data_IF_379043495889
#
_entry.id   IF_379043495889
#
_cell.length_a   1.000
_cell.length_b   1.000
_cell.length_c   1.000
_cell.angle_alpha   90.00
_cell.angle_beta   90.00
_cell.angle_gamma   90.00
#
_symmetry.space_group_name_H-M   'P 1'
#
loop_
_entity.id
_entity.type
_entity.pdbx_description
1 polymer ?
#
# COMPACT_ATOMS: atom_id res chain seq x y z
N UNK A 1 -25.62 46.18 -42.28
CA UNK A 1 -25.96 45.41 -40.91
C UNK A 1 -25.98 43.65 -41.50
N UNK A 2 -25.70 43.13 -40.80
CA UNK A 2 -25.17 41.19 -40.82
C UNK A 2 -23.84 41.09 -41.73
N UNK A 3 -23.17 39.98 -41.25
CA UNK A 3 -23.21 39.66 -39.70
C UNK A 3 -21.62 38.69 -40.27
N UNK A 4 -19.93 39.20 -39.27
CA UNK A 4 -19.59 38.29 -39.19
C UNK A 4 -19.59 37.38 -38.82
N UNK A 5 -18.63 36.48 -39.83
CA UNK A 5 -18.85 34.50 -39.12
C UNK A 5 -17.49 34.59 -39.19
N UNK A 6 -15.96 34.76 -37.79
CA UNK A 6 -14.98 34.33 -38.13
C UNK A 6 -15.08 33.03 -37.77
N UNK A 7 -15.01 31.97 -38.25
CA UNK A 7 -14.37 30.39 -37.82
C UNK A 7 -13.69 30.17 -37.63
N UNK A 8 -12.83 30.47 -36.54
CA UNK A 8 -11.90 30.05 -35.47
C UNK A 8 -11.51 28.89 -35.53
N UNK A 9 -11.05 27.84 -36.02
CA UNK A 9 -11.61 26.26 -35.80
C UNK A 9 -10.42 26.31 -35.11
N UNK A 10 -10.34 25.87 -33.87
CA UNK A 10 -9.75 25.77 -32.69
C UNK A 10 -8.75 24.26 -32.34
N UNK A 11 -7.58 24.35 -32.73
CA UNK A 11 -7.31 23.07 -32.48
C UNK A 11 -6.79 22.95 -31.42
N UNK A 12 -7.77 21.99 -30.52
CA UNK A 12 -6.85 21.60 -29.51
C UNK A 12 -6.04 20.08 -29.57
N UNK A 13 -4.84 20.63 -29.60
CA UNK A 13 -4.12 19.59 -29.26
C UNK A 13 -4.32 18.71 -27.86
N UNK A 14 -4.60 17.55 -28.01
CA UNK A 14 -4.79 16.39 -27.17
C UNK A 14 -3.17 16.64 -26.72
N UNK A 15 -2.95 17.18 -25.67
CA UNK A 15 -1.31 16.87 -25.11
C UNK A 15 -1.69 15.44 -24.17
N UNK A 16 -0.50 14.34 -24.42
CA UNK A 16 -0.39 13.14 -24.07
C UNK A 16 0.20 13.97 -22.61
N UNK A 17 -0.76 13.76 -21.24
CA UNK A 17 -0.25 14.13 -20.25
C UNK A 17 1.12 12.61 -20.00
N UNK A 18 2.38 12.63 -20.40
CA UNK A 18 3.16 11.96 -20.24
C UNK A 18 3.62 12.11 -18.61
N UNK A 19 2.60 12.09 -17.52
CA UNK A 19 3.58 11.57 -16.17
C UNK A 19 3.88 10.02 -16.15
N UNK A 20 5.18 10.49 -16.72
CA UNK A 20 6.47 9.23 -16.28
C UNK A 20 6.32 9.46 -14.66
N UNK A 21 5.28 8.39 -14.28
CA UNK A 21 5.05 8.02 -12.98
C UNK A 21 6.46 7.10 -12.68
N UNK A 22 7.69 7.85 -12.00
CA UNK A 22 8.73 7.24 -11.41
C UNK A 22 8.45 5.68 -11.55
N UNK A 23 9.25 4.76 -12.32
CA UNK A 23 9.41 3.09 -11.74
C UNK A 23 10.73 3.20 -10.47
N UNK A 24 9.73 4.11 -9.28
CA UNK A 24 10.83 4.02 -8.28
C UNK A 24 10.75 2.80 -7.67
N UNK A 25 12.19 1.85 -8.35
CA UNK A 25 12.60 0.68 -7.71
C UNK A 25 12.98 0.83 -6.29
N UNK A 26 11.29 -0.06 -5.65
CA UNK A 26 11.61 0.16 -4.06
C UNK A 26 13.05 -0.89 -3.77
N UNK A 27 13.91 0.05 -3.20
CA UNK A 27 14.96 -0.83 -2.50
C UNK A 27 14.72 -1.85 -1.48
N UNK A 28 15.40 -3.12 -1.73
CA UNK A 28 15.48 -3.96 -0.39
C UNK A 28 15.78 -2.92 0.87
N UNK A 29 16.87 -2.00 0.76
CA UNK A 29 16.85 -0.77 2.14
C UNK A 29 15.84 -0.33 2.58
N UNK A 30 15.02 -0.25 1.62
CA UNK A 30 13.88 1.29 1.91
C UNK A 30 12.60 0.15 2.68
N UNK A 31 12.45 -0.94 2.84
CA UNK A 31 11.62 -2.02 2.99
C UNK A 31 12.43 -2.72 4.96
N UNK A 32 13.38 -3.17 4.52
CA UNK A 32 14.34 -3.76 5.89
C UNK A 32 14.57 -2.67 6.96
N UNK A 33 13.90 -3.11 8.26
CA UNK A 33 13.56 -2.62 9.18
C UNK A 33 12.37 -3.20 10.24
N UNK A 34 11.99 -2.61 11.25
CA UNK A 34 11.47 -3.29 12.21
C UNK A 34 10.14 -1.75 11.97
N UNK A 35 8.88 -2.46 12.22
CA UNK A 35 7.62 -1.62 11.62
C UNK A 35 6.45 -1.88 12.79
N UNK A 36 5.95 -0.85 13.36
CA UNK A 36 4.52 -0.69 14.39
C UNK A 36 3.64 -0.23 13.69
N UNK A 37 2.21 -0.96 13.90
CA UNK A 37 1.30 -0.37 13.54
C UNK A 37 0.39 0.49 13.70
N UNK A 38 -0.13 1.23 13.53
CA UNK A 38 -0.46 2.49 13.44
C UNK A 38 -2.02 2.85 13.54
N UNK A 39 -2.30 2.81 12.58
CA UNK A 39 -3.92 2.19 12.04
C UNK A 39 -4.52 1.01 10.76
N UNK A 40 -5.39 0.52 10.84
CA UNK A 40 -6.33 0.13 10.74
C UNK A 40 -7.09 0.39 8.93
N UNK A 41 -7.21 -0.07 8.08
CA UNK A 41 -8.33 0.33 7.24
C UNK A 41 -9.41 -0.87 7.29
N UNK A 42 -10.63 -1.11 7.40
CA UNK A 42 -11.23 -1.95 7.06
C UNK A 42 -12.61 -1.51 6.56
N UNK A 43 -13.06 -1.34 5.53
CA UNK A 43 -14.34 -1.08 4.53
C UNK A 43 -15.50 -2.15 4.92
N UNK A 44 -16.40 -1.98 5.39
CA UNK A 44 -17.39 -2.48 5.52
C UNK A 44 -18.54 -3.00 3.87
N UNK A 45 -18.08 -2.29 2.90
CA UNK A 45 -18.42 -2.10 1.76
C UNK A 45 -19.66 -1.42 1.10
N UNK A 46 -19.54 -0.32 1.65
CA UNK A 46 -20.44 0.65 1.50
C UNK A 46 -19.62 2.43 1.08
N UNK A 47 -18.56 1.86 1.31
CA UNK A 47 -17.33 2.83 0.48
C UNK A 47 -17.07 4.06 2.07
N UNK A 48 -17.43 3.75 3.10
CA UNK A 48 -17.07 4.99 4.71
C UNK A 48 -16.05 4.05 4.90
N UNK A 49 -15.03 2.93 4.32
CA UNK A 49 -14.16 2.61 4.74
C UNK A 49 -12.65 3.75 5.17
N UNK A 50 -12.48 4.17 6.50
CA UNK A 50 -11.29 5.35 6.44
C UNK A 50 -10.17 4.19 7.71
N UNK A 51 -8.78 4.92 7.46
CA UNK A 51 -8.07 4.47 8.32
C UNK A 51 -8.43 4.92 9.82
N UNK A 52 -8.47 4.04 10.96
CA UNK A 52 -8.71 4.24 12.69
C UNK A 52 -7.28 3.59 12.92
N UNK A 53 -7.08 4.83 14.01
CA UNK A 53 -5.75 4.67 14.82
C UNK A 53 -5.94 2.63 15.74
N UNK A 54 -4.96 1.92 15.59
CA UNK A 54 -4.47 0.81 15.63
C UNK A 54 -3.37 0.58 16.18
N UNK A 55 -3.16 -0.48 17.22
CA UNK A 55 -1.89 -0.79 17.83
C UNK A 55 -1.57 -2.11 18.23
N UNK A 56 -0.25 -2.84 18.18
CA UNK A 56 0.08 -4.02 18.80
C UNK A 56 0.62 -5.40 17.60
N UNK A 57 0.41 -4.91 16.34
CA UNK A 57 1.25 -5.63 15.17
C UNK A 57 2.28 -5.02 15.06
N UNK A 58 3.31 -5.95 14.87
CA UNK A 58 5.23 -5.17 14.26
C UNK A 58 5.16 -6.36 12.90
N UNK A 59 6.15 -5.49 12.60
CA UNK A 59 6.68 -6.32 11.23
C UNK A 59 7.62 -5.91 11.33
N UNK A 60 8.67 -7.38 10.85
CA UNK A 60 10.13 -6.72 11.00
C UNK A 60 10.79 -7.53 9.44
N UNK A 61 10.86 -6.75 8.58
CA UNK A 61 12.03 -7.27 7.48
C UNK A 61 13.19 -7.24 7.33
N UNK A 62 13.50 -8.57 6.80
CA UNK A 62 15.20 -8.72 7.06
C UNK A 62 15.80 -8.77 5.46
N UNK A 63 17.02 -8.57 5.26
CA UNK A 63 17.77 -8.16 4.47
C UNK A 63 17.93 -9.64 3.45
N UNK A 64 17.07 -10.66 3.65
CA UNK A 64 17.07 -12.25 3.26
C UNK A 64 15.86 -12.24 2.92
N UNK A 65 15.13 -11.09 2.71
CA UNK A 65 13.56 -11.82 1.99
C UNK A 65 12.65 -12.07 2.61
N UNK A 66 13.10 -11.83 4.27
CA UNK A 66 12.09 -13.01 4.96
C UNK A 66 11.03 -11.62 5.90
N UNK A 67 10.04 -12.10 6.32
CA UNK A 67 8.99 -10.99 7.25
C UNK A 67 9.00 -11.78 8.56
N UNK A 68 8.87 -11.22 9.44
CA UNK A 68 8.51 -11.62 11.40
C UNK A 68 7.21 -10.54 11.51
N UNK A 69 6.24 -11.72 11.93
CA UNK A 69 5.30 -10.83 12.29
C UNK A 69 4.41 -11.19 13.84
N UNK A 70 4.85 -10.28 14.58
CA UNK A 70 4.90 -10.82 15.85
C UNK A 70 3.48 -11.62 16.60
N UNK A 71 2.41 -11.16 15.78
CA UNK A 71 0.97 -11.73 15.49
C UNK A 71 0.77 -11.99 13.92
N UNK A 72 -0.22 -12.97 13.71
CA UNK A 72 -0.83 -13.34 12.58
C UNK A 72 -0.28 -11.91 11.71
N UNK A 73 -0.12 -12.58 10.22
CA UNK A 73 0.16 -11.57 8.81
C UNK A 73 -1.35 -11.04 8.76
N UNK A 74 -2.64 -12.82 8.90
CA UNK A 74 -3.70 -12.72 8.32
C UNK A 74 -4.78 -11.08 8.60
N UNK A 75 -5.77 -10.21 7.83
CA UNK A 75 -5.83 -9.33 8.49
C UNK A 75 -7.27 -10.36 9.31
N UNK A 76 -7.23 -8.69 10.39
CA UNK A 76 -8.07 -9.40 11.39
C UNK A 76 -8.31 -10.70 12.20
N UNK A 77 -6.68 -11.54 12.34
CA UNK A 77 -6.43 -12.46 13.44
C UNK A 77 -5.71 -11.95 14.11
N UNK A 78 -5.97 -11.45 15.30
CA UNK A 78 -5.48 -11.04 16.18
C UNK A 78 -4.64 -11.77 17.37
N UNK A 79 -5.34 -13.39 17.54
CA UNK A 79 -5.07 -13.61 18.37
C UNK A 79 -4.28 -14.87 18.14
N UNK A 80 -3.52 -14.91 16.45
CA UNK A 80 -2.69 -15.90 16.25
C UNK A 80 -1.41 -16.11 16.89
N UNK A 81 -0.96 -17.21 17.11
CA UNK A 81 0.72 -17.19 17.05
C UNK A 81 1.76 -16.03 16.18
N UNK A 82 2.89 -16.08 16.49
CA UNK A 82 3.95 -15.23 15.43
C UNK A 82 3.90 -15.79 14.26
N UNK A 83 4.16 -15.40 12.86
CA UNK A 83 4.07 -15.75 12.01
C UNK A 83 5.17 -15.60 10.97
N UNK A 84 5.52 -16.27 10.17
CA UNK A 84 6.89 -16.02 9.56
C UNK A 84 6.76 -16.66 8.25
N UNK A 85 6.84 -15.14 6.94
CA UNK A 85 6.57 -15.59 5.53
C UNK A 85 8.16 -14.71 4.99
N UNK A 86 7.86 -14.45 3.63
CA UNK A 86 8.54 -13.99 2.59
C UNK A 86 7.57 -12.63 1.99
N UNK A 87 8.51 -11.61 1.52
CA UNK A 87 8.52 -10.87 0.62
C UNK A 87 9.20 -10.31 -0.39
N UNK A 88 8.82 -9.57 -1.46
CA UNK A 88 9.23 -9.31 -2.49
C UNK A 88 9.23 -7.87 -3.08
N UNK A 89 10.68 -7.13 -3.03
CA UNK A 89 10.60 -6.16 -3.66
C UNK A 89 10.54 -5.44 -4.94
N UNK A 90 10.65 -6.58 -6.08
CA UNK A 90 10.36 -6.02 -7.26
C UNK A 90 8.55 -6.54 -7.69
N UNK A 91 7.97 -7.56 -6.94
CA UNK A 91 6.06 -7.00 -6.82
C UNK A 91 5.70 -6.51 -6.34
N UNK A 92 6.73 -5.80 -4.85
CA UNK A 92 5.99 -5.50 -3.42
C UNK A 92 4.61 -6.29 -2.90
N UNK A 93 5.08 -7.62 -2.86
CA UNK A 93 4.35 -8.43 -2.41
C UNK A 93 4.73 -9.27 -1.09
N UNK A 94 4.46 -9.69 -0.52
CA UNK A 94 4.03 -10.15 1.50
C UNK A 94 3.39 -11.81 1.10
N UNK A 95 4.38 -12.87 1.65
CA UNK A 95 3.38 -13.96 1.68
C UNK A 95 3.65 -15.17 3.12
N UNK A 96 2.67 -14.93 3.69
CA UNK A 96 2.95 -15.41 5.12
C UNK A 96 1.48 -16.67 5.38
N UNK A 97 2.32 -17.82 5.76
CA UNK A 97 1.04 -18.62 5.66
C UNK A 97 0.09 -18.95 4.35
N UNK A 98 -0.70 -18.65 4.35
CA UNK A 98 -1.61 -18.63 3.48
C UNK A 98 -2.79 -17.00 2.97
N UNK A 99 -1.78 -16.36 3.46
CA UNK A 99 -2.24 -14.80 3.41
C UNK A 99 -1.08 -14.69 2.70
N UNK A 100 -1.88 -13.45 1.76
CA UNK A 100 -1.33 -12.88 0.82
C UNK A 100 -1.72 -11.24 0.91
N UNK A 101 -0.51 -9.94 0.47
CA UNK A 101 -0.57 -8.81 0.50
C UNK A 101 0.36 -8.20 -0.36
N UNK A 102 -0.08 -6.94 -0.77
CA UNK A 102 0.90 -5.62 -1.08
C UNK A 102 1.36 -5.33 -0.31
N UNK A 103 2.39 -4.13 -0.65
CA UNK A 103 2.78 -3.04 0.02
C UNK A 103 3.36 -2.00 -0.67
N UNK A 104 3.09 -0.79 0.07
CA UNK A 104 3.68 0.62 -0.38
C UNK A 104 3.93 1.54 0.53
N UNK A 105 5.15 2.38 -0.02
CA UNK A 105 5.11 3.57 0.86
C UNK A 105 4.43 4.99 0.45
N UNK A 106 3.98 5.35 1.74
CA UNK A 106 3.16 6.93 1.62
C UNK A 106 3.66 7.82 2.46
N UNK A 107 4.72 8.74 2.26
CA UNK A 107 5.71 9.54 3.24
C UNK A 107 6.23 8.49 4.13
N UNK A 108 5.64 8.69 5.63
CA UNK A 108 6.30 7.94 6.61
C UNK A 108 6.13 6.66 6.65
N UNK A 109 4.64 6.61 5.92
CA UNK A 109 4.11 4.68 6.41
C UNK A 109 4.52 4.28 5.24
N UNK A 110 5.05 2.72 5.76
CA UNK A 110 4.24 1.37 5.02
C UNK A 110 2.97 1.20 4.74
N UNK A 111 2.46 0.96 3.72
CA UNK A 111 0.65 0.76 3.65
C UNK A 111 0.89 -0.97 3.53
N UNK A 112 0.06 -1.75 4.29
CA UNK A 112 0.38 -3.18 3.78
C UNK A 112 -1.16 -3.36 3.60
N UNK A 113 -1.38 -3.55 1.82
CA UNK A 113 -2.74 -3.92 1.63
C UNK A 113 -3.37 -5.69 1.89
N UNK A 114 -4.26 -6.15 2.51
CA UNK A 114 -4.48 -7.73 2.30
C UNK A 114 -5.43 -7.60 1.24
N UNK A 115 -5.45 -9.32 1.30
CA UNK A 115 -6.40 -9.54 0.40
C UNK A 115 -7.92 -9.83 0.82
N UNK A 116 -8.86 -8.76 0.46
CA UNK A 116 -10.23 -8.71 1.27
C UNK A 116 -11.14 -8.83 0.12
N UNK A 117 -12.57 -8.86 0.49
CA UNK A 117 -13.47 -8.58 -0.71
C UNK A 117 -14.06 -7.14 -0.64
N UNK A 118 -14.19 -6.09 0.65
CA UNK A 118 -13.68 -5.23 0.45
C UNK A 118 -12.59 -4.10 0.88
N UNK A 119 -12.13 -2.65 0.66
CA UNK A 119 -11.04 -2.34 1.22
C UNK A 119 -10.79 -3.32 2.71
N UNK A 120 -9.18 -3.07 2.54
CA UNK A 120 -8.97 -3.85 3.89
C UNK A 120 -7.37 -3.39 4.14
N UNK A 121 -6.43 -2.56 4.70
CA UNK A 121 -5.14 -2.51 4.97
C UNK A 121 -4.99 -2.27 6.43
N UNK A 122 -3.66 -1.73 6.64
CA UNK A 122 -2.76 -1.63 7.64
C UNK A 122 -1.68 -0.66 7.60
N UNK A 123 -1.67 0.42 8.27
CA UNK A 123 -0.41 1.28 7.99
C UNK A 123 0.50 1.23 9.46
N UNK A 124 1.87 1.19 9.14
CA UNK A 124 3.06 1.30 9.63
C UNK A 124 3.79 2.15 9.74
N UNK A 125 4.17 2.75 11.01
CA UNK A 125 5.27 3.02 10.96
C UNK A 125 6.61 2.38 11.13
N UNK A 126 7.94 3.29 10.53
CA UNK A 126 9.40 2.35 10.96
C UNK A 126 9.80 2.57 12.52
N UNK A 127 9.82 1.55 13.09
CA UNK A 127 10.55 2.08 14.35
C UNK A 127 12.51 1.32 14.45
N UNK A 128 12.79 2.54 14.51
CA UNK A 128 14.36 2.60 14.72
C UNK A 128 14.66 2.85 16.56
#
# INVERSE_FOLDING_TARGET
MKKILILFSFFISLSACTDCDDDTVVTESEIVGNWELVAILADPGDGSGTYQSATGKTLQFTDQAVVNCNISFCFGQLTQATTTGTYDTSTMSIEVDNCTGTYSFNGPFLEVSHFCIEPCGERYVRVN
#
